data_IF_026017328955
#
_entry.id   IF_026017328955
#
_cell.length_a   1.000
_cell.length_b   1.000
_cell.length_c   1.000
_cell.angle_alpha   90.00
_cell.angle_beta   90.00
_cell.angle_gamma   90.00
#
_symmetry.space_group_name_H-M   'P 1'
#
loop_
_entity.id
_entity.type
_entity.pdbx_description
1 polymer ?
#
# COMPACT_ATOMS: atom_id res chain seq x y z
N UNK A 1 -3.77 7.70 -34.04
CA UNK A 1 -5.07 7.30 -33.87
C UNK A 1 -4.37 6.23 -33.48
N UNK A 2 -4.23 5.19 -32.18
CA UNK A 2 -4.22 3.86 -32.00
C UNK A 2 -5.67 3.33 -31.55
N UNK A 3 -5.43 2.03 -32.41
CA UNK A 3 -7.06 1.46 -32.16
C UNK A 3 -7.53 0.63 -31.23
N UNK A 4 -7.95 1.01 -30.27
CA UNK A 4 -8.95 0.81 -28.92
C UNK A 4 -9.53 -0.74 -28.80
N UNK A 5 -9.43 -1.46 -29.87
CA UNK A 5 -10.19 -2.62 -29.99
C UNK A 5 -9.52 -3.93 -30.18
N UNK A 6 -8.73 -4.56 -29.19
CA UNK A 6 -8.35 -5.68 -29.18
C UNK A 6 -7.82 -6.36 -27.51
N UNK A 7 -8.95 -6.99 -27.15
CA UNK A 7 -9.09 -7.50 -26.09
C UNK A 7 -9.01 -9.22 -25.89
N UNK A 8 -8.27 -9.50 -26.44
CA UNK A 8 -7.83 -11.02 -26.93
C UNK A 8 -6.10 -11.11 -27.12
N UNK A 9 -5.46 -10.22 -26.14
CA UNK A 9 -3.86 -10.77 -26.75
C UNK A 9 -3.74 -11.50 -25.11
N UNK A 10 -4.10 -13.02 -25.39
CA UNK A 10 -3.83 -14.13 -23.97
C UNK A 10 -2.26 -13.74 -24.19
N UNK A 11 -1.73 -13.00 -22.94
CA UNK A 11 -0.47 -13.19 -22.61
C UNK A 11 0.12 -14.48 -22.88
N UNK A 12 1.07 -14.56 -24.19
CA UNK A 12 1.54 -16.24 -24.22
C UNK A 12 3.02 -16.25 -23.34
N UNK A 13 2.65 -16.88 -22.37
CA UNK A 13 3.89 -17.12 -21.39
C UNK A 13 5.11 -17.52 -21.80
N UNK A 14 6.57 -17.40 -21.32
CA UNK A 14 7.76 -17.74 -21.61
C UNK A 14 7.35 -19.61 -21.15
N UNK A 15 7.67 -20.61 -22.54
CA UNK A 15 7.64 -22.05 -22.01
C UNK A 15 8.15 -22.86 -21.33
N UNK A 16 8.80 -22.00 -19.97
CA UNK A 16 9.66 -21.63 -18.93
C UNK A 16 9.09 -22.08 -17.66
N UNK A 17 7.72 -21.61 -17.51
CA UNK A 17 6.90 -20.82 -16.54
C UNK A 17 5.55 -22.30 -16.68
N UNK A 18 6.25 -23.64 -16.47
CA UNK A 18 4.67 -24.53 -16.03
C UNK A 18 4.06 -24.46 -14.73
N UNK A 19 3.26 -23.79 -14.26
CA UNK A 19 2.19 -23.51 -13.36
C UNK A 19 0.70 -24.29 -13.56
N UNK A 20 0.57 -25.13 -12.37
CA UNK A 20 -1.25 -25.86 -12.88
C UNK A 20 -2.02 -25.04 -12.76
N UNK A 21 -1.73 -23.82 -11.89
CA UNK A 21 -2.53 -22.65 -11.77
C UNK A 21 -2.92 -21.92 -13.12
N UNK A 22 -3.91 -21.66 -13.84
CA UNK A 22 -3.99 -20.50 -14.62
C UNK A 22 -4.47 -19.17 -13.96
N UNK A 23 -3.88 -17.84 -14.40
CA UNK A 23 -4.23 -16.43 -14.11
C UNK A 23 -5.71 -16.21 -14.44
N UNK A 24 -6.38 -16.34 -13.24
CA UNK A 24 -7.90 -16.39 -13.56
C UNK A 24 -9.37 -17.13 -13.01
N UNK A 25 -8.66 -18.93 -12.47
CA UNK A 25 -9.15 -19.53 -12.69
C UNK A 25 -10.02 -19.32 -11.03
N UNK A 26 -10.04 -18.44 -10.09
CA UNK A 26 -11.04 -18.44 -9.24
C UNK A 26 -11.75 -17.40 -9.23
N UNK A 27 -12.01 -16.38 -10.92
CA UNK A 27 -12.54 -15.44 -10.74
C UNK A 27 -13.83 -15.61 -11.34
N UNK A 28 -14.50 -14.89 -10.62
CA UNK A 28 -16.06 -14.36 -10.98
C UNK A 28 -16.01 -13.31 -12.24
N UNK A 29 -16.73 -13.63 -13.59
CA UNK A 29 -16.52 -12.64 -14.24
C UNK A 29 -18.29 -12.12 -14.60
N UNK A 30 -18.66 -11.39 -13.67
CA UNK A 30 -19.95 -11.05 -14.24
C UNK A 30 -19.72 -9.66 -14.45
N UNK A 31 -20.73 -9.24 -15.78
CA UNK A 31 -20.68 -8.28 -16.59
C UNK A 31 -19.08 -7.65 -17.30
N UNK A 32 -18.09 -8.68 -17.51
CA UNK A 32 -16.88 -8.37 -18.33
C UNK A 32 -16.34 -7.76 -16.61
N UNK A 33 -15.95 -8.05 -15.76
CA UNK A 33 -15.13 -7.54 -14.45
C UNK A 33 -14.80 -8.94 -14.16
N UNK A 34 -13.00 -8.97 -13.39
CA UNK A 34 -12.86 -10.14 -12.76
C UNK A 34 -12.60 -9.83 -11.77
N UNK A 35 -13.64 -10.28 -10.55
CA UNK A 35 -13.68 -10.51 -9.32
C UNK A 35 -13.49 -11.43 -8.40
N UNK A 36 -12.05 -11.23 -7.74
CA UNK A 36 -11.56 -12.33 -6.84
C UNK A 36 -12.75 -12.05 -6.09
N UNK A 37 -13.95 -13.27 -5.79
CA UNK A 37 -14.91 -13.59 -5.21
C UNK A 37 -14.96 -13.88 -3.98
N UNK A 38 -14.30 -14.49 -2.84
CA UNK A 38 -14.08 -14.34 -1.92
C UNK A 38 -13.19 -13.04 -0.77
N UNK A 39 -12.33 -12.33 -1.61
CA UNK A 39 -11.92 -11.26 -1.09
C UNK A 39 -12.55 -10.30 -1.26
N UNK A 40 -13.13 -10.13 -2.31
CA UNK A 40 -13.89 -8.85 -2.85
C UNK A 40 -15.20 -8.49 -1.80
N UNK A 41 -15.60 -9.73 -1.80
CA UNK A 41 -17.00 -10.05 -0.62
C UNK A 41 -16.47 -9.82 1.00
N UNK A 42 -15.66 -10.44 1.34
CA UNK A 42 -15.47 -9.96 2.46
C UNK A 42 -14.85 -8.72 2.84
N UNK A 43 -14.03 -8.05 2.50
CA UNK A 43 -13.35 -6.87 2.41
C UNK A 43 -14.76 -5.69 2.33
N UNK A 44 -15.24 -5.63 1.39
CA UNK A 44 -16.37 -5.27 1.32
C UNK A 44 -17.68 -4.58 2.12
N UNK A 45 -17.95 -6.32 2.52
CA UNK A 45 -18.84 -6.05 3.57
C UNK A 45 -18.84 -5.73 5.02
N UNK A 46 -17.19 -6.16 5.11
CA UNK A 46 -16.32 -5.58 6.32
C UNK A 46 -16.15 -3.94 6.69
N UNK A 47 -15.93 -3.20 5.10
CA UNK A 47 -15.64 -2.21 5.85
C UNK A 47 -17.04 -1.43 5.69
N UNK A 48 -18.16 -1.87 5.20
CA UNK A 48 -19.88 -1.15 4.89
C UNK A 48 -20.41 -0.90 5.97
N UNK A 49 -20.08 -2.29 6.96
CA UNK A 49 -20.13 -2.66 8.05
C UNK A 49 -19.39 -1.92 9.60
N UNK A 50 -18.14 -1.60 9.31
CA UNK A 50 -17.87 -0.60 9.74
C UNK A 50 -17.91 1.00 9.76
N UNK A 51 -18.50 1.21 8.46
CA UNK A 51 -19.00 2.33 8.58
C UNK A 51 -20.57 2.69 8.67
N UNK A 52 -21.24 1.78 8.72
CA UNK A 52 -22.87 1.65 9.36
C UNK A 52 -22.41 2.00 10.75
N UNK A 53 -21.44 1.30 11.35
CA UNK A 53 -21.41 1.08 13.48
C UNK A 53 -21.39 2.64 13.33
N UNK A 54 -20.06 2.96 12.90
CA UNK A 54 -19.39 4.29 13.26
C UNK A 54 -20.45 5.70 12.75
N UNK A 55 -21.30 5.07 12.31
CA UNK A 55 -22.59 6.53 11.70
C UNK A 55 -23.44 6.55 12.54
N UNK A 56 -23.97 5.12 13.04
CA UNK A 56 -25.57 4.99 13.89
C UNK A 56 -24.59 5.19 15.09
N UNK A 57 -23.11 4.97 15.64
CA UNK A 57 -23.67 5.45 17.25
C UNK A 57 -22.23 6.33 17.03
N UNK A 58 -22.10 7.33 16.83
CA UNK A 58 -20.73 8.20 16.77
C UNK A 58 -20.03 8.25 18.43
N UNK A 59 -20.90 8.35 19.46
CA UNK A 59 -20.51 8.76 20.41
C UNK A 59 -19.77 6.96 21.29
N UNK A 60 -20.15 5.80 20.90
CA UNK A 60 -19.50 4.90 20.81
C UNK A 60 -18.49 4.36 20.81
N UNK A 61 -18.50 4.99 18.81
CA UNK A 61 -17.32 4.44 18.24
C UNK A 61 -15.76 5.85 18.76
N UNK A 62 -16.33 7.26 19.13
CA UNK A 62 -15.46 7.98 19.97
C UNK A 62 -14.93 7.25 21.15
N UNK A 63 -15.93 6.96 21.94
CA UNK A 63 -15.10 6.78 23.31
C UNK A 63 -14.71 5.43 23.14
N UNK A 64 -14.74 4.46 22.22
CA UNK A 64 -14.02 3.33 21.80
C UNK A 64 -12.82 3.99 21.16
N UNK A 65 -12.68 4.64 20.27
CA UNK A 65 -10.81 4.72 19.69
C UNK A 65 -10.32 6.07 20.64
N UNK A 66 -11.41 6.30 21.55
CA UNK A 66 -10.56 7.79 22.75
C UNK A 66 -9.89 6.73 23.81
N UNK A 67 -10.24 5.68 24.14
CA UNK A 67 -8.98 4.52 24.69
C UNK A 67 -8.12 3.61 24.00
N UNK A 68 -8.69 3.20 22.70
CA UNK A 68 -7.88 2.13 21.82
C UNK A 68 -6.53 3.02 21.49
N UNK A 69 -6.44 4.49 21.25
CA UNK A 69 -5.65 4.95 20.66
C UNK A 69 -4.52 4.78 21.78
N UNK A 70 -4.64 5.54 22.22
CA UNK A 70 -3.54 5.55 24.14
C UNK A 70 -3.15 4.13 24.21
N UNK A 71 -3.94 3.30 24.11
CA UNK A 71 -3.61 1.74 24.79
C UNK A 71 -2.93 1.62 23.43
N UNK A 72 -3.00 1.74 22.22
CA UNK A 72 -1.56 1.09 21.46
C UNK A 72 -0.46 1.80 21.79
N UNK A 73 -0.73 3.04 21.41
CA UNK A 73 0.61 3.79 21.73
C UNK A 73 1.17 3.44 22.87
N UNK A 74 0.81 3.35 24.22
CA UNK A 74 1.66 2.98 25.71
C UNK A 74 1.55 1.52 25.73
N UNK A 75 1.13 0.82 25.04
CA UNK A 75 1.71 -0.71 24.67
C UNK A 75 2.58 -0.96 23.85
N UNK A 76 1.84 -0.17 22.40
CA UNK A 76 2.80 -1.27 21.34
C UNK A 76 3.97 -0.74 20.71
N UNK A 77 3.68 0.65 21.17
CA UNK A 77 4.67 1.91 20.16
C UNK A 77 6.35 1.21 20.05
N UNK A 78 6.87 0.60 21.53
CA UNK A 78 8.34 0.58 21.35
C UNK A 78 8.23 -1.40 20.12
N UNK A 79 7.33 -1.66 20.09
CA UNK A 79 6.97 -2.73 18.84
C UNK A 79 7.46 -2.11 17.35
N UNK A 80 6.45 -1.21 17.61
CA UNK A 80 6.45 -0.31 16.20
C UNK A 80 7.40 0.14 15.62
N UNK A 81 8.11 1.23 16.57
CA UNK A 81 9.42 1.76 16.64
C UNK A 81 10.84 0.55 15.95
N UNK A 82 10.46 -0.25 16.88
CA UNK A 82 12.06 -1.39 16.27
C UNK A 82 11.19 -1.97 15.11
N UNK A 83 10.19 -2.01 14.27
CA UNK A 83 9.97 -2.54 13.50
C UNK A 83 10.12 -2.00 12.27
N UNK A 84 9.80 -0.46 12.29
CA UNK A 84 10.83 0.37 11.50
C UNK A 84 11.94 0.16 11.39
N UNK A 85 12.73 0.17 12.57
CA UNK A 85 13.74 0.39 12.37
C UNK A 85 14.73 -0.97 11.82
N UNK A 86 14.21 -1.96 12.09
CA UNK A 86 14.23 -3.33 11.41
C UNK A 86 14.57 -3.22 9.63
N UNK A 87 13.07 -2.57 9.92
CA UNK A 87 12.82 -2.39 8.25
C UNK A 87 14.10 -1.58 7.34
N UNK A 88 14.18 -0.75 7.75
CA UNK A 88 15.10 0.42 7.58
C UNK A 88 16.52 -0.28 7.19
N UNK A 89 16.83 -0.89 8.47
CA UNK A 89 18.19 -1.66 8.51
C UNK A 89 18.32 -2.85 7.22
N UNK A 90 17.39 -3.57 7.41
CA UNK A 90 16.94 -4.31 6.51
C UNK A 90 17.21 -3.66 5.10
N UNK A 91 16.56 -2.94 4.75
CA UNK A 91 16.49 -2.35 3.06
C UNK A 91 17.98 -2.05 2.98
N UNK A 92 18.81 -1.13 4.00
CA UNK A 92 20.56 -0.97 3.84
C UNK A 92 21.09 -1.81 4.02
N UNK A 93 20.80 -3.27 4.51
CA UNK A 93 21.59 -4.05 4.64
C UNK A 93 21.71 -4.98 3.02
N UNK A 94 20.53 -5.32 2.42
CA UNK A 94 20.36 -5.14 1.29
C UNK A 94 21.08 -4.19 0.09
N UNK A 95 21.57 -3.26 0.40
CA UNK A 95 22.64 -2.68 -0.74
C UNK A 95 23.90 -3.00 -0.70
N UNK A 96 24.04 -3.75 0.58
CA UNK A 96 25.68 -4.12 0.58
C UNK A 96 25.67 -5.38 0.46
N UNK A 97 24.20 -6.68 0.51
CA UNK A 97 24.62 -7.74 0.37
C UNK A 97 24.49 -8.08 -1.16
N UNK A 98 25.07 -9.36 -1.80
CA UNK A 98 25.11 -9.56 -3.05
C UNK A 98 23.82 -9.62 -3.84
N UNK A 99 22.23 -9.89 -2.87
CA UNK A 99 20.98 -10.05 -3.24
C UNK A 99 20.50 -8.76 -3.87
N UNK A 100 21.07 -7.49 -3.48
CA UNK A 100 20.32 -6.47 -3.82
C UNK A 100 20.96 -6.22 -5.37
N UNK A 101 22.13 -6.66 -5.92
CA UNK A 101 22.36 -7.02 -7.48
C UNK A 101 21.83 -7.72 -8.54
N UNK A 102 20.65 -8.41 -7.83
CA UNK A 102 19.82 -9.50 -8.12
C UNK A 102 18.99 -8.41 -8.89
N UNK A 103 18.55 -8.59 -10.73
CA UNK A 103 17.52 -8.17 -11.70
C UNK A 103 16.27 -8.72 -11.28
N UNK A 104 15.29 -8.02 -10.92
CA UNK A 104 13.46 -8.20 -10.88
C UNK A 104 13.11 -8.39 -12.24
N UNK A 105 12.94 -9.45 -12.91
CA UNK A 105 12.22 -9.63 -14.09
C UNK A 105 13.07 -10.49 -14.75
N UNK A 106 14.40 -11.35 -14.10
CA UNK A 106 15.18 -12.30 -15.04
C UNK A 106 16.82 -11.67 -15.20
N UNK A 107 17.80 -12.28 -15.98
CA UNK A 107 18.81 -11.77 -15.80
C UNK A 107 19.19 -11.00 -17.02
N UNK A 108 18.31 -10.91 -17.71
CA UNK A 108 18.58 -10.52 -19.23
C UNK A 108 17.08 -9.10 -19.35
N UNK A 109 16.35 -8.66 -18.48
CA UNK A 109 15.53 -7.69 -17.81
C UNK A 109 16.32 -5.84 -17.87
N UNK A 110 15.65 -5.79 -18.81
CA UNK A 110 15.93 -3.96 -18.74
C UNK A 110 14.91 -3.35 -18.01
N UNK A 111 15.41 -2.11 -18.14
CA UNK A 111 14.44 -1.50 -17.16
C UNK A 111 13.35 -0.47 -18.32
N UNK A 112 12.33 -0.81 -17.55
CA UNK A 112 11.00 -0.28 -19.01
C UNK A 112 11.11 1.68 -18.83
N UNK A 113 11.44 1.96 -18.02
CA UNK A 113 11.43 3.45 -17.58
C UNK A 113 12.72 4.31 -17.58
N UNK A 114 13.00 5.46 -18.00
CA UNK A 114 14.41 5.56 -17.88
C UNK A 114 14.03 6.07 -16.56
N UNK A 115 15.29 6.64 -15.86
CA UNK A 115 15.74 7.13 -14.48
C UNK A 115 14.99 8.36 -14.25
N UNK A 116 15.22 9.05 -14.93
CA UNK A 116 14.11 10.17 -14.67
C UNK A 116 12.68 10.02 -14.24
N UNK A 117 11.79 9.46 -15.22
CA UNK A 117 10.83 8.44 -15.13
C UNK A 117 10.13 7.80 -13.85
N UNK A 118 11.69 6.75 -13.70
CA UNK A 118 11.20 6.16 -12.55
C UNK A 118 11.66 6.77 -10.78
N UNK A 119 12.92 8.16 -10.63
CA UNK A 119 12.47 8.90 -9.78
C UNK A 119 10.82 9.30 -9.68
N UNK A 120 10.93 9.99 -10.65
CA UNK A 120 9.48 10.85 -10.89
C UNK A 120 8.12 9.89 -10.12
N UNK A 121 8.09 8.67 -10.67
CA UNK A 121 7.14 7.79 -10.37
C UNK A 121 7.04 7.33 -8.88
N UNK A 122 8.52 7.56 -8.20
CA UNK A 122 8.80 6.70 -6.59
C UNK A 122 7.97 7.65 -6.06
N UNK A 123 8.60 9.14 -6.13
CA UNK A 123 8.34 10.45 -6.12
C UNK A 123 6.67 10.87 -5.46
N UNK A 124 5.76 10.61 -6.83
CA UNK A 124 4.43 10.37 -7.07
C UNK A 124 3.64 9.40 -6.07
N UNK A 125 4.11 8.12 -6.12
CA UNK A 125 3.95 7.01 -5.25
C UNK A 125 4.02 7.71 -3.49
N UNK A 126 4.93 7.99 -2.88
CA UNK A 126 5.30 8.31 -1.80
C UNK A 126 4.68 9.91 -1.15
N UNK A 127 4.63 11.05 -2.10
CA UNK A 127 4.10 12.43 -1.47
C UNK A 127 2.44 11.74 -1.49
N UNK A 128 1.81 11.39 -0.62
CA UNK A 128 0.86 11.11 -0.31
C UNK A 128 -0.13 12.89 0.74
N UNK A 129 -1.31 12.58 0.63
CA UNK A 129 -2.03 13.61 1.59
C UNK A 129 -1.66 14.26 2.67
N UNK A 130 -0.97 13.01 3.50
CA UNK A 130 -0.19 13.56 4.86
C UNK A 130 0.63 14.58 4.63
N UNK A 131 1.55 15.27 4.14
CA UNK A 131 2.81 16.21 3.96
C UNK A 131 1.42 16.86 3.32
N UNK A 132 0.92 17.27 2.97
CA UNK A 132 -0.38 18.28 2.52
C UNK A 132 -1.02 19.23 4.13
N UNK A 133 -0.88 18.15 4.99
CA UNK A 133 -1.79 18.21 6.43
C UNK A 133 -0.83 18.51 7.65
N UNK A 134 0.18 17.61 7.61
CA UNK A 134 1.25 17.60 8.32
C UNK A 134 2.48 18.91 7.75
N UNK A 135 2.43 18.98 6.62
CA UNK A 135 3.68 20.20 6.32
C UNK A 135 3.48 20.84 6.97
N UNK A 136 1.67 21.97 7.32
CA UNK A 136 1.82 23.24 7.92
C UNK A 136 0.88 22.83 9.28
N UNK A 137 0.75 22.05 9.69
CA UNK A 137 0.20 21.48 11.24
C UNK A 137 1.43 21.15 11.79
N UNK A 138 2.83 20.79 11.51
CA UNK A 138 3.90 20.12 12.21
C UNK A 138 4.70 21.84 12.87
N UNK A 139 5.10 22.80 11.96
CA UNK A 139 5.77 23.89 12.15
C UNK A 139 4.81 25.05 13.13
N UNK A 140 3.51 24.41 12.94
CA UNK A 140 2.67 25.80 13.73
C UNK A 140 2.39 25.14 14.82
N UNK A 141 2.21 23.52 15.24
CA UNK A 141 2.31 23.14 16.92
C UNK A 141 3.24 23.29 17.38
N UNK A 142 4.62 22.84 16.68
CA UNK A 142 6.23 23.41 17.67
C UNK A 142 6.24 24.14 17.84
N UNK A 143 5.76 25.65 16.79
CA UNK A 143 6.80 27.00 16.97
C UNK A 143 5.63 27.64 17.78
N UNK A 144 4.35 27.64 17.46
CA UNK A 144 3.45 28.19 18.26
C UNK A 144 3.21 27.55 19.70
N UNK A 145 3.06 26.41 19.84
CA UNK A 145 3.12 26.13 21.38
C UNK A 145 4.00 26.33 22.24
N UNK A 146 5.24 26.40 21.84
CA UNK A 146 6.47 27.00 22.73
C UNK A 146 5.95 28.93 23.16
N UNK A 147 5.06 29.15 22.23
CA UNK A 147 5.22 30.68 22.90
C UNK A 147 4.03 30.81 23.36
N UNK A 148 3.51 30.33 24.09
CA UNK A 148 1.92 30.19 24.92
C UNK A 148 2.39 29.67 26.57
N UNK A 149 3.38 29.94 26.75
CA UNK A 149 3.37 29.88 28.42
C UNK A 149 5.18 30.12 28.85
#
# INVERSE_FOLDING_TARGET
>A
MANLHNSDERVSLDPDFQTEFELGQDNIRPFGFDIHNPVFLISSLVIIAFVVVALANQAASAAFFGWLRPFLTSEFDWFLVISVDIILLFCLALIFLPVGSVRIGGKDAKPDYSYAGWIAMMFAAGIGIGLLFFGVLEPTYYNFSEGGN
#
